data_IF_733486706053
#
_entry.id   IF_733486706053
#
_cell.length_a   1.000
_cell.length_b   1.000
_cell.length_c   1.000
_cell.angle_alpha   90.00
_cell.angle_beta   90.00
_cell.angle_gamma   90.00
#
_symmetry.space_group_name_H-M   'P 1'
#
loop_
_entity.id
_entity.type
_entity.pdbx_description
1 polymer ?
#
# COMPACT_ATOMS: atom_id res chain seq x y z
N UNK A 1 17.85 -67.49 -29.80
CA UNK A 1 18.35 -66.04 -30.69
C UNK A 1 18.50 -64.91 -29.93
N UNK A 2 18.97 -63.70 -28.70
CA UNK A 2 18.80 -62.41 -28.38
C UNK A 2 17.66 -62.02 -28.53
N UNK A 3 16.98 -61.57 -27.53
CA UNK A 3 15.97 -60.28 -27.38
C UNK A 3 17.27 -58.81 -27.45
N UNK A 4 16.10 -57.65 -27.98
CA UNK A 4 17.34 -56.52 -28.00
C UNK A 4 15.98 -55.45 -28.00
N UNK A 5 15.90 -54.79 -26.99
CA UNK A 5 15.05 -53.00 -26.92
C UNK A 5 15.72 -52.45 -27.77
N UNK A 6 14.99 -51.08 -28.15
CA UNK A 6 15.41 -49.85 -27.87
C UNK A 6 14.35 -48.84 -28.42
N UNK A 7 14.07 -47.98 -27.80
CA UNK A 7 12.86 -47.01 -28.03
C UNK A 7 12.94 -46.35 -28.95
N UNK A 8 12.25 -45.59 -30.05
CA UNK A 8 12.45 -44.47 -30.52
C UNK A 8 10.97 -43.87 -31.46
N UNK A 9 10.05 -43.68 -31.35
CA UNK A 9 9.62 -42.14 -31.84
C UNK A 9 8.66 -42.16 -31.48
N UNK A 10 8.41 -41.03 -30.43
CA UNK A 10 6.47 -40.31 -30.22
C UNK A 10 6.42 -39.57 -31.58
N UNK A 11 5.42 -40.37 -32.08
CA UNK A 11 4.33 -39.31 -33.03
C UNK A 11 3.81 -38.66 -32.64
N UNK A 12 3.80 -37.41 -32.06
CA UNK A 12 2.81 -36.22 -31.75
C UNK A 12 1.72 -35.54 -32.91
N UNK A 13 0.81 -36.04 -32.69
CA UNK A 13 -0.31 -35.93 -33.77
C UNK A 13 -0.46 -34.21 -34.04
N UNK A 14 -0.18 -33.61 -35.51
CA UNK A 14 0.27 -32.11 -35.66
C UNK A 14 -1.24 -31.22 -35.29
N UNK A 15 -1.94 -30.81 -34.32
CA UNK A 15 -2.77 -29.74 -33.84
C UNK A 15 -2.50 -28.96 -32.52
N UNK A 16 -1.20 -28.62 -32.54
CA UNK A 16 -0.76 -28.06 -31.30
C UNK A 16 -0.52 -26.48 -32.07
N UNK A 17 -1.14 -26.27 -33.02
CA UNK A 17 -0.67 -24.84 -34.02
C UNK A 17 -1.02 -23.62 -33.85
N UNK A 18 -2.29 -23.13 -33.33
CA UNK A 18 -2.90 -21.87 -33.64
C UNK A 18 -3.69 -21.50 -32.31
N UNK A 19 -3.71 -21.49 -30.93
CA UNK A 19 -3.90 -21.14 -30.02
C UNK A 19 -2.58 -19.97 -29.70
N UNK A 20 -2.65 -18.76 -29.88
CA UNK A 20 -1.74 -17.54 -29.41
C UNK A 20 -1.84 -17.83 -28.11
N UNK A 21 -1.06 -18.48 -27.54
CA UNK A 21 -1.08 -18.39 -26.09
C UNK A 21 -0.20 -17.34 -25.78
N UNK A 22 -0.37 -16.05 -26.23
CA UNK A 22 0.27 -14.31 -25.70
C UNK A 22 -0.21 -14.39 -24.39
N UNK A 23 0.99 -14.82 -23.72
CA UNK A 23 0.62 -14.31 -22.72
C UNK A 23 -0.12 -12.86 -22.14
N UNK A 24 -0.98 -12.54 -22.01
CA UNK A 24 -1.48 -11.16 -22.32
C UNK A 24 -0.51 -11.09 -20.88
N UNK A 25 0.56 -10.01 -21.36
CA UNK A 25 1.19 -9.36 -20.69
C UNK A 25 0.09 -8.07 -20.08
N UNK A 26 -0.47 -8.08 -19.27
CA UNK A 26 -1.48 -7.49 -18.18
C UNK A 26 -0.73 -6.34 -17.81
N UNK A 27 -0.75 -4.77 -18.17
CA UNK A 27 0.22 -3.47 -17.77
C UNK A 27 -0.41 -4.06 -16.38
N UNK A 28 0.22 -4.67 -15.54
CA UNK A 28 0.07 -4.28 -14.09
C UNK A 28 0.84 -2.94 -13.51
N UNK A 29 -0.25 -2.18 -13.17
CA UNK A 29 0.16 -0.86 -12.39
C UNK A 29 1.33 -1.03 -12.10
N UNK A 30 2.05 0.15 -12.01
CA UNK A 30 3.78 -0.12 -11.36
C UNK A 30 3.39 -0.18 -9.35
N UNK A 31 4.15 -0.68 -8.99
CA UNK A 31 4.13 -1.05 -7.58
C UNK A 31 3.73 0.06 -7.12
N UNK A 32 4.44 1.07 -7.13
CA UNK A 32 4.41 2.87 -6.86
C UNK A 32 2.65 2.93 -7.26
N UNK A 33 2.23 3.37 -8.10
CA UNK A 33 0.55 3.43 -8.33
C UNK A 33 -0.30 2.65 -7.85
N UNK A 34 -0.34 1.45 -7.70
CA UNK A 34 -1.34 0.53 -6.96
C UNK A 34 -1.13 0.91 -5.30
N UNK A 35 0.65 1.14 -4.83
CA UNK A 35 0.11 1.71 -3.46
C UNK A 35 -0.07 3.21 -3.10
N UNK A 36 0.37 3.78 -3.85
CA UNK A 36 0.08 4.87 -3.82
C UNK A 36 -1.38 5.40 -3.93
N UNK A 37 -2.77 4.21 -4.72
CA UNK A 37 -3.92 4.49 -4.74
C UNK A 37 -4.48 4.10 -3.39
N UNK A 38 -4.25 2.69 -2.72
CA UNK A 38 -4.55 2.15 -1.41
C UNK A 38 -4.01 3.54 -0.60
N UNK A 39 -3.07 4.30 -0.62
CA UNK A 39 -2.85 5.04 0.24
C UNK A 39 -3.90 6.12 0.48
N UNK A 40 -4.27 6.67 -0.73
CA UNK A 40 -5.02 7.80 -0.71
C UNK A 40 -6.69 7.16 -0.72
N UNK A 41 -6.83 5.87 -1.13
CA UNK A 41 -7.99 5.48 -0.31
C UNK A 41 -8.29 5.46 1.41
N UNK A 42 -7.15 4.76 1.72
CA UNK A 42 -7.20 4.43 2.95
C UNK A 42 -7.37 5.78 4.37
N UNK A 43 -6.76 7.28 3.59
CA UNK A 43 -6.55 8.41 4.33
C UNK A 43 -7.84 8.59 4.31
N UNK A 44 -8.59 8.96 2.69
CA UNK A 44 -9.94 8.67 2.78
C UNK A 44 -10.92 8.03 3.56
N UNK A 45 -10.98 6.69 4.30
CA UNK A 45 -11.48 6.12 5.25
C UNK A 45 -11.28 6.85 6.56
N UNK A 46 -10.46 7.38 6.72
CA UNK A 46 -9.76 7.70 8.04
C UNK A 46 -10.59 9.36 8.41
N UNK A 47 -10.46 10.03 7.24
CA UNK A 47 -11.14 11.27 7.03
C UNK A 47 -12.71 11.10 7.10
N UNK A 48 -12.59 10.16 6.75
CA UNK A 48 -14.49 10.25 6.69
C UNK A 48 -14.80 9.45 7.72
N UNK A 49 -14.49 8.29 8.71
CA UNK A 49 -14.74 8.05 10.08
C UNK A 49 -14.71 9.16 11.15
N UNK A 50 -13.19 9.96 10.93
CA UNK A 50 -12.98 10.74 12.04
C UNK A 50 -14.76 12.19 11.78
N UNK A 51 -14.55 12.72 10.54
CA UNK A 51 -15.61 13.27 10.24
C UNK A 51 -16.92 13.30 10.63
N UNK A 52 -17.45 11.68 10.41
CA UNK A 52 -18.72 10.70 11.37
C UNK A 52 -18.80 11.10 12.51
N UNK A 53 -17.50 10.95 13.31
CA UNK A 53 -17.51 10.83 14.82
C UNK A 53 -18.01 11.98 15.60
N UNK A 54 -16.96 12.89 14.74
CA UNK A 54 -17.15 14.74 15.15
C UNK A 54 -16.19 14.68 16.06
N UNK A 55 -15.21 13.28 16.77
CA UNK A 55 -14.34 13.67 17.55
C UNK A 55 -12.61 13.67 17.56
N UNK A 56 -11.62 14.22 18.24
CA UNK A 56 -10.69 14.23 17.88
C UNK A 56 -9.62 12.93 17.98
N UNK A 57 -9.99 12.01 18.54
CA UNK A 57 -9.22 10.60 17.91
C UNK A 57 -9.75 9.78 17.10
N UNK A 58 -9.09 8.25 16.83
CA UNK A 58 -10.49 7.61 16.07
C UNK A 58 -11.87 6.37 16.70
N UNK A 59 -11.47 6.83 18.35
CA UNK A 59 -11.90 6.08 19.39
C UNK A 59 -13.46 6.84 20.09
N UNK A 60 -12.67 8.22 19.63
CA UNK A 60 -13.80 9.18 20.91
C UNK A 60 -12.43 10.42 20.95
N UNK A 61 -12.78 10.97 22.49
CA UNK A 61 -12.10 11.86 23.22
C UNK A 61 -10.92 11.92 23.69
N UNK A 62 -10.48 10.92 23.72
CA UNK A 62 -8.79 10.08 24.29
C UNK A 62 -8.64 9.37 23.26
N UNK A 63 -7.07 9.87 23.31
CA UNK A 63 -6.46 8.71 22.25
C UNK A 63 -6.15 7.68 22.84
N UNK A 64 -5.99 7.04 21.99
CA UNK A 64 -5.46 5.10 22.31
C UNK A 64 -5.08 4.54 20.99
N UNK A 65 -4.62 3.31 21.56
CA UNK A 65 -3.66 2.60 20.86
C UNK A 65 -3.61 3.05 18.92
N UNK A 66 -4.97 2.43 18.85
CA UNK A 66 -5.75 2.90 17.46
C UNK A 66 -4.96 3.57 16.28
N UNK A 67 -4.44 5.39 17.52
CA UNK A 67 -4.44 6.53 16.81
C UNK A 67 -2.37 6.28 16.45
N UNK A 68 -2.03 5.96 17.39
CA UNK A 68 -0.50 6.13 17.70
C UNK A 68 0.00 4.73 16.72
N UNK A 69 -0.55 3.44 15.96
CA UNK A 69 -0.31 2.89 15.42
C UNK A 69 -0.25 3.26 14.12
N UNK A 70 -0.45 4.80 13.58
CA UNK A 70 -0.24 5.51 12.55
C UNK A 70 0.83 6.03 12.92
N UNK A 71 1.29 6.63 13.65
CA UNK A 71 2.52 7.43 13.48
C UNK A 71 3.90 7.30 12.62
N UNK A 72 3.89 5.70 12.75
CA UNK A 72 5.36 5.40 11.85
C UNK A 72 5.00 5.30 10.48
N UNK A 73 3.71 5.38 10.06
CA UNK A 73 3.58 5.58 8.69
C UNK A 73 3.36 7.09 8.25
N UNK A 74 3.41 7.91 9.08
CA UNK A 74 3.55 9.07 8.65
C UNK A 74 4.77 9.41 8.04
N UNK A 75 5.53 9.11 8.44
CA UNK A 75 7.38 9.52 7.91
C UNK A 75 7.65 8.75 6.59
N UNK A 76 6.71 7.33 6.28
CA UNK A 76 6.51 7.16 4.85
C UNK A 76 6.06 8.03 3.61
N UNK A 77 5.34 8.90 4.18
CA UNK A 77 3.88 9.52 3.37
C UNK A 77 4.78 10.27 2.14
N UNK A 78 6.06 10.98 1.93
CA UNK A 78 7.04 11.73 1.15
C UNK A 78 7.66 10.32 0.41
N UNK A 79 7.71 9.05 0.52
CA UNK A 79 8.24 8.02 -0.19
C UNK A 79 7.27 7.56 -1.34
N UNK A 80 6.19 7.89 -1.52
CA UNK A 80 4.98 7.43 -2.25
C UNK A 80 4.99 8.41 -3.38
N UNK A 81 5.63 9.22 -3.59
CA UNK A 81 5.44 10.22 -4.63
C UNK A 81 4.28 10.42 -5.28
N UNK A 82 3.77 11.40 -4.42
CA UNK A 82 2.01 12.00 -4.62
C UNK A 82 2.29 13.36 -5.04
N UNK A 83 2.72 13.52 -6.41
CA UNK A 83 2.81 14.61 -7.12
C UNK A 83 1.43 14.86 -7.90
N UNK A 84 0.98 15.89 -7.37
CA UNK A 84 -0.25 16.59 -7.42
C UNK A 84 -1.87 16.02 -6.52
N UNK A 85 -1.22 15.27 -5.29
CA UNK A 85 -2.29 15.20 -4.48
C UNK A 85 -2.10 16.13 -3.34
N UNK A 86 -2.44 16.85 -2.84
CA UNK A 86 -2.25 17.39 -1.68
C UNK A 86 -3.53 17.11 0.00
N UNK A 87 -3.13 15.71 0.47
CA UNK A 87 -4.21 15.02 1.19
C UNK A 87 -4.72 16.01 2.19
N UNK A 88 -3.76 17.20 2.63
CA UNK A 88 -4.02 18.30 3.51
C UNK A 88 -5.74 18.93 3.34
N UNK A 89 -5.39 19.76 2.05
CA UNK A 89 -6.40 20.12 1.94
C UNK A 89 -7.41 19.35 1.41
N UNK A 90 -7.55 17.64 0.77
CA UNK A 90 -8.84 16.88 0.28
C UNK A 90 -8.84 16.22 1.93
N UNK A 91 -8.45 16.18 2.45
CA UNK A 91 -8.83 15.40 4.04
C UNK A 91 -8.36 16.62 4.92
N UNK A 92 -9.33 17.29 5.35
CA UNK A 92 -9.19 18.00 6.97
C UNK A 92 -9.23 17.44 7.98
N UNK A 93 -10.41 16.74 8.07
CA UNK A 93 -10.36 15.88 9.52
C UNK A 93 -9.65 14.90 9.50
N UNK A 94 -8.41 14.49 8.65
CA UNK A 94 -7.18 13.59 8.94
C UNK A 94 -6.02 14.51 9.06
N UNK A 95 -5.74 15.57 8.75
CA UNK A 95 -4.78 16.32 8.28
C UNK A 95 -4.61 16.83 9.86
N UNK A 96 -6.22 17.24 10.70
CA UNK A 96 -5.93 18.05 11.82
C UNK A 96 -5.65 16.94 12.90
N UNK A 97 -6.51 15.61 13.42
CA UNK A 97 -5.75 14.73 13.61
C UNK A 97 -4.38 13.84 13.53
N UNK A 98 -3.78 13.76 12.01
CA UNK A 98 -2.51 13.86 12.28
C UNK A 98 -1.56 15.11 12.88
N UNK A 99 -1.76 16.13 12.79
CA UNK A 99 -1.10 17.20 13.32
C UNK A 99 -0.97 17.14 15.11
N UNK A 100 -2.20 16.64 15.42
CA UNK A 100 -2.47 16.48 16.84
C UNK A 100 -1.63 15.57 17.22
N UNK A 101 -1.45 14.22 16.73
CA UNK A 101 -0.54 13.33 17.13
C UNK A 101 0.67 13.05 16.64
N UNK A 102 0.95 14.05 15.47
CA UNK A 102 2.67 14.66 15.73
C UNK A 102 3.22 15.69 16.55
N UNK A 103 2.20 16.81 17.01
CA UNK A 103 2.31 17.24 18.04
C UNK A 103 2.69 16.84 20.07
N UNK A 104 2.71 15.99 19.82
CA UNK A 104 2.92 15.11 20.75
C UNK A 104 3.97 15.13 21.37
N UNK A 105 4.38 14.45 22.43
CA UNK A 105 5.77 15.15 23.24
C UNK A 105 6.30 14.03 22.63
N UNK A 106 5.67 12.51 23.09
CA UNK A 106 6.11 11.04 22.66
C UNK A 106 6.70 10.91 21.24
N UNK A 107 5.31 11.67 20.49
CA UNK A 107 5.29 11.09 19.17
C UNK A 107 6.94 11.60 18.45
N UNK A 108 7.29 13.03 18.96
CA UNK A 108 8.49 14.34 18.58
C UNK A 108 9.11 13.06 18.94
N UNK A 109 9.51 12.77 20.17
CA UNK A 109 10.86 11.39 20.88
C UNK A 109 11.03 10.66 19.73
N UNK A 110 9.78 9.68 18.83
CA UNK A 110 10.24 8.50 18.38
C UNK A 110 10.25 9.53 16.88
N UNK A 111 10.21 10.17 16.48
CA UNK A 111 10.61 11.15 15.10
C UNK A 111 12.28 11.23 15.21
N UNK A 112 12.58 11.55 16.24
CA UNK A 112 14.35 12.26 16.25
C UNK A 112 14.69 10.71 16.40
N UNK A 113 14.22 9.75 16.51
CA UNK A 113 15.08 8.82 16.63
C UNK A 113 15.41 8.66 15.16
N UNK A 114 17.48 7.97 14.95
CA UNK A 114 17.51 8.00 13.74
C UNK A 114 17.23 6.85 12.48
N UNK A 115 16.16 5.56 13.27
CA UNK A 115 15.61 4.72 12.09
C UNK A 115 14.34 5.40 11.92
N UNK A 116 13.74 6.52 12.49
CA UNK A 116 12.59 7.65 11.34
C UNK A 116 12.74 8.03 10.82
N UNK A 117 14.15 8.96 10.91
CA UNK A 117 14.79 9.98 10.04
C UNK A 117 15.49 9.17 8.85
N UNK A 118 14.10 9.42 7.80
CA UNK A 118 14.83 9.15 6.30
C UNK A 118 15.73 10.22 5.97
N UNK A 119 16.68 9.74 5.51
CA UNK A 119 17.68 9.91 4.53
C UNK A 119 17.55 10.28 3.35
#
# INVERSE_FOLDING_TARGET
MKYHPEVGRTTNPPLLGQIPLTKQKQKVPSAVERYGNEIKRVTGVIDAHLKKQGTPYLLGDNISYADLVWVPWQSFYPMFGFEGWDWKTEHPSFAAWNERLAERPAVKKVYAKEEFQMH
#
